data_IF_298474480468
#
_entry.id   IF_298474480468
#
_cell.length_a   1.000
_cell.length_b   1.000
_cell.length_c   1.000
_cell.angle_alpha   90.00
_cell.angle_beta   90.00
_cell.angle_gamma   90.00
#
_symmetry.space_group_name_H-M   'P 1'
#
loop_
_entity.id
_entity.type
_entity.pdbx_description
1 polymer ?
#
# COMPACT_ATOMS: atom_id res chain seq x y z
N UNK A 1 -4.03 14.71 14.08
CA UNK A 1 -2.98 14.13 13.36
C UNK A 1 -3.50 14.45 11.86
N UNK A 2 -2.65 14.18 10.63
CA UNK A 2 -2.23 14.43 9.56
C UNK A 2 -1.80 13.19 8.86
N UNK A 3 -3.03 12.58 7.82
CA UNK A 3 -2.36 11.74 6.72
C UNK A 3 -2.08 12.22 5.49
N UNK A 4 -1.11 11.62 5.02
CA UNK A 4 -0.50 11.67 3.71
C UNK A 4 -0.95 10.39 3.16
N UNK A 5 -1.73 10.38 1.59
CA UNK A 5 -2.09 9.26 0.63
C UNK A 5 -0.99 8.81 -0.13
N UNK A 6 -0.14 8.05 -0.45
CA UNK A 6 0.77 7.83 -1.65
C UNK A 6 -0.02 6.59 -1.97
N UNK A 7 -0.27 7.17 -3.13
CA UNK A 7 -0.71 5.90 -4.68
C UNK A 7 0.71 6.34 -5.42
N UNK A 8 1.30 4.93 -5.51
CA UNK A 8 2.11 4.47 -6.90
C UNK A 8 0.89 3.89 -8.29
N UNK A 9 1.38 4.20 -9.26
CA UNK A 9 0.50 3.83 -10.20
C UNK A 9 1.36 3.51 -11.62
N UNK A 10 1.33 2.62 -12.22
CA UNK A 10 2.22 2.02 -13.33
C UNK A 10 1.36 1.05 -14.10
N UNK A 11 0.54 1.54 -15.29
CA UNK A 11 -0.32 1.02 -16.18
C UNK A 11 -1.40 0.59 -15.65
N UNK A 12 -2.15 1.90 -15.39
CA UNK A 12 -3.24 2.18 -14.30
C UNK A 12 -4.42 2.60 -15.11
N UNK A 13 -4.19 2.92 -16.73
CA UNK A 13 -5.32 3.55 -17.05
C UNK A 13 -6.94 2.78 -16.67
N UNK A 14 -6.91 1.96 -16.31
CA UNK A 14 -8.40 1.53 -16.46
C UNK A 14 -9.13 1.56 -14.91
N UNK A 15 -7.85 1.93 -14.14
CA UNK A 15 -8.41 2.09 -12.20
C UNK A 15 -8.09 3.36 -11.66
N UNK A 16 -7.38 3.95 -11.84
CA UNK A 16 -6.58 4.93 -11.03
C UNK A 16 -7.74 6.17 -11.19
N UNK A 17 -8.96 6.48 -12.15
CA UNK A 17 -9.51 7.48 -12.44
C UNK A 17 -10.86 7.24 -11.16
N UNK A 18 -10.98 5.46 -10.72
CA UNK A 18 -12.09 5.08 -9.88
C UNK A 18 -11.63 5.41 -8.60
N UNK A 19 -10.68 4.97 -8.47
CA UNK A 19 -9.46 5.45 -7.12
C UNK A 19 -9.18 7.08 -6.80
N UNK A 20 -8.93 7.51 -7.70
CA UNK A 20 -8.81 9.19 -7.73
C UNK A 20 -10.36 9.84 -6.69
N UNK A 21 -11.06 9.52 -8.01
CA UNK A 21 -12.78 10.20 -7.50
C UNK A 21 -13.26 9.67 -6.57
N UNK A 22 -12.84 8.57 -5.79
CA UNK A 22 -13.17 7.56 -4.22
C UNK A 22 -12.06 8.62 -3.41
N UNK A 23 -11.20 9.15 -3.57
CA UNK A 23 -10.18 9.53 -2.30
C UNK A 23 -10.49 11.25 -2.35
N UNK A 24 -10.19 11.83 -3.08
CA UNK A 24 -9.98 13.11 -3.53
C UNK A 24 -10.75 13.90 -2.28
N UNK A 25 -12.16 13.83 -2.59
CA UNK A 25 -13.29 14.07 -1.69
C UNK A 25 -12.46 13.77 0.10
N UNK A 26 -12.17 13.20 0.31
CA UNK A 26 -11.55 13.01 1.46
C UNK A 26 -10.35 14.36 1.53
N UNK A 27 -9.75 14.79 0.61
CA UNK A 27 -8.80 16.00 1.07
C UNK A 27 -9.40 16.83 1.62
N UNK A 28 -8.53 17.33 2.79
CA UNK A 28 -8.59 18.60 3.46
C UNK A 28 -9.65 18.02 5.18
N UNK A 29 -10.32 16.61 4.84
CA UNK A 29 -11.01 16.19 5.86
C UNK A 29 -10.44 14.66 6.66
N UNK A 30 -10.38 13.86 6.02
CA UNK A 30 -9.73 12.75 6.52
C UNK A 30 -7.98 12.55 6.32
N UNK A 31 -7.57 13.11 5.22
CA UNK A 31 -6.84 13.18 4.42
C UNK A 31 -6.12 14.51 3.98
N UNK A 32 -4.97 14.43 4.75
CA UNK A 32 -4.15 15.85 4.88
C UNK A 32 -3.67 16.43 3.16
N UNK A 33 -2.92 15.16 2.51
CA UNK A 33 -2.58 15.44 1.14
C UNK A 33 -2.54 13.92 0.32
N UNK A 34 -2.81 14.54 -1.10
CA UNK A 34 -3.01 13.12 -1.74
C UNK A 34 -1.62 13.23 -3.00
N UNK A 35 -0.70 11.82 -2.48
CA UNK A 35 0.57 11.61 -3.44
C UNK A 35 0.09 11.13 -4.83
N UNK A 36 0.39 11.05 -5.96
CA UNK A 36 0.02 10.06 -7.05
C UNK A 36 1.75 10.21 -7.62
N UNK A 37 2.11 8.63 -7.58
CA UNK A 37 3.06 9.17 -8.36
C UNK A 37 3.39 7.78 -9.86
N UNK A 38 3.31 8.16 -11.11
CA UNK A 38 2.94 7.85 -11.91
C UNK A 38 4.51 7.24 -12.64
N UNK A 39 4.85 5.97 -11.99
CA UNK A 39 6.05 5.35 -12.52
C UNK A 39 6.57 4.93 -13.80
N UNK A 40 6.82 5.83 -14.74
CA UNK A 40 6.57 6.07 -16.50
C UNK A 40 6.10 5.01 -16.73
N UNK A 41 4.97 5.18 -17.13
CA UNK A 41 3.87 4.46 -17.58
C UNK A 41 3.60 4.84 -18.79
N UNK A 42 3.32 3.40 -19.66
CA UNK A 42 2.96 3.13 -21.16
C UNK A 42 1.88 3.23 -21.75
N UNK A 43 0.33 3.31 -20.99
CA UNK A 43 -0.71 3.28 -21.26
C UNK A 43 -1.27 5.02 -21.18
N UNK A 44 -2.55 4.84 -21.01
CA UNK A 44 -3.13 6.18 -20.63
C UNK A 44 -3.16 6.87 -19.74
N UNK A 45 -2.05 6.28 -18.51
CA UNK A 45 -2.23 6.64 -17.08
C UNK A 45 -1.82 8.26 -17.06
N UNK A 46 -0.78 8.72 -17.54
CA UNK A 46 -0.01 9.57 -17.07
C UNK A 46 -0.96 11.02 -17.89
N UNK A 47 -1.72 10.59 -18.97
CA UNK A 47 -2.68 11.69 -19.45
C UNK A 47 -4.11 11.74 -18.51
N UNK A 48 -4.78 11.18 -18.08
CA UNK A 48 -5.34 10.48 -17.20
C UNK A 48 -4.76 11.63 -16.36
N UNK A 49 -3.98 11.14 -15.37
CA UNK A 49 -3.60 12.52 -14.21
C UNK A 49 -3.51 13.20 -14.38
N UNK A 50 -3.20 14.10 -15.63
CA UNK A 50 -2.88 15.21 -16.00
C UNK A 50 -4.18 15.79 -16.31
N UNK A 51 -5.33 15.34 -16.17
CA UNK A 51 -6.44 16.24 -17.12
C UNK A 51 -7.05 16.17 -15.78
N UNK A 52 -6.42 15.58 -14.53
CA UNK A 52 -7.40 16.49 -13.03
C UNK A 52 -6.87 17.72 -12.77
N UNK A 53 -7.78 18.92 -12.04
CA UNK A 53 -7.78 20.17 -11.92
C UNK A 53 -6.49 20.02 -11.14
N UNK A 54 -5.88 21.43 -10.84
CA UNK A 54 -4.59 21.37 -9.80
C UNK A 54 -5.42 21.87 -8.68
N UNK A 55 -5.19 21.16 -7.75
CA UNK A 55 -5.51 21.32 -6.34
C UNK A 55 -4.68 21.44 -4.90
N UNK A 56 -4.52 22.11 -4.23
CA UNK A 56 -4.06 22.40 -3.02
C UNK A 56 -4.07 21.23 -2.30
N UNK A 57 -2.75 20.46 -1.95
CA UNK A 57 -2.72 19.53 -2.05
C UNK A 57 -2.88 18.05 -2.32
N UNK A 58 -2.92 17.99 -3.46
CA UNK A 58 -3.14 16.65 -4.52
C UNK A 58 -1.82 17.09 -5.24
N UNK A 59 -1.16 16.50 -5.03
CA UNK A 59 0.72 16.13 -5.82
C UNK A 59 0.43 14.83 -7.15
N UNK A 60 0.28 15.44 -8.35
CA UNK A 60 0.74 14.60 -9.08
C UNK A 60 1.75 14.31 -9.91
N UNK A 61 2.79 13.40 -10.01
CA UNK A 61 4.41 13.56 -9.74
C UNK A 61 4.25 12.22 -10.87
N UNK A 62 4.98 12.33 -12.27
CA UNK A 62 6.08 11.36 -12.73
C UNK A 62 7.37 11.38 -12.93
N UNK A 63 7.26 9.79 -13.19
CA UNK A 63 8.56 9.49 -13.06
C UNK A 63 9.24 9.55 -14.30
N UNK A 64 10.42 9.74 -14.89
CA UNK A 64 11.17 9.99 -16.27
C UNK A 64 11.60 8.41 -16.91
N UNK A 65 11.51 7.71 -15.78
CA UNK A 65 12.13 5.90 -16.16
C UNK A 65 10.96 5.34 -15.19
N UNK A 66 10.67 3.84 -15.78
CA UNK A 66 10.19 2.99 -14.73
C UNK A 66 11.20 2.95 -13.26
N UNK A 67 11.02 3.03 -11.66
CA UNK A 67 12.06 2.75 -10.95
C UNK A 67 11.31 1.50 -10.22
N UNK A 68 10.20 0.97 -10.28
CA UNK A 68 9.83 -0.15 -9.54
C UNK A 68 8.90 0.65 -8.29
N UNK A 69 7.67 -0.64 -8.07
CA UNK A 69 7.06 -0.11 -6.60
C UNK A 69 7.39 0.86 -5.42
N UNK A 70 8.80 -0.16 -5.33
CA UNK A 70 9.66 0.33 -4.20
C UNK A 70 10.16 1.77 -3.86
N UNK A 71 10.51 1.92 -4.76
CA UNK A 71 11.40 3.47 -5.01
C UNK A 71 10.37 4.64 -5.57
N UNK A 72 9.37 4.30 -6.03
CA UNK A 72 8.12 5.41 -6.46
C UNK A 72 7.11 5.36 -5.06
N UNK A 73 7.51 4.44 -4.56
CA UNK A 73 6.62 4.59 -2.97
C UNK A 73 7.80 5.33 -2.21
N UNK A 74 9.28 5.35 -2.11
CA UNK A 74 10.29 5.85 -1.62
C UNK A 74 9.82 7.43 -1.65
N UNK A 75 9.46 7.49 -2.80
CA UNK A 75 10.21 9.30 -3.18
C UNK A 75 8.98 9.39 -2.74
N UNK A 76 7.82 8.79 -2.40
CA UNK A 76 6.39 9.72 -2.15
C UNK A 76 6.55 9.67 -0.80
N UNK A 77 7.32 8.47 0.45
CA UNK A 77 7.58 9.50 1.54
C UNK A 77 8.54 10.20 2.28
N UNK A 78 9.21 10.81 0.99
CA UNK A 78 9.77 12.09 0.66
C UNK A 78 9.52 13.22 0.87
N UNK A 79 8.63 12.89 -0.13
CA UNK A 79 7.64 14.23 -0.37
C UNK A 79 6.42 14.61 0.59
N UNK A 80 6.02 13.24 1.69
CA UNK A 80 5.09 13.11 2.67
C UNK A 80 5.36 14.28 3.65
N UNK A 81 4.48 14.78 4.37
CA UNK A 81 4.31 15.99 5.28
C UNK A 81 3.46 15.83 6.47
N UNK A 82 2.52 14.83 6.23
CA UNK A 82 1.59 14.41 7.50
C UNK A 82 2.65 13.05 8.12
N UNK A 83 1.72 13.30 9.45
CA UNK A 83 2.26 12.33 10.61
C UNK A 83 2.18 11.13 10.17
N UNK A 84 1.16 10.90 9.58
CA UNK A 84 1.11 8.83 9.28
C UNK A 84 1.01 9.21 7.28
N UNK A 85 1.70 7.99 6.89
CA UNK A 85 1.51 8.27 5.80
C UNK A 85 -0.09 6.44 5.36
N UNK A 86 -1.18 6.99 4.27
CA UNK A 86 -1.68 5.90 3.97
C UNK A 86 -0.89 5.05 2.78
N UNK A 87 -0.79 4.13 2.96
CA UNK A 87 -0.23 3.50 1.25
C UNK A 87 -1.39 2.69 0.21
N UNK A 88 -1.75 2.89 -0.17
CA UNK A 88 -3.33 2.65 -1.68
C UNK A 88 -2.35 2.38 -2.81
N UNK A 89 -3.00 1.29 -3.03
CA UNK A 89 -3.04 0.62 -4.80
C UNK A 89 -3.57 1.52 -5.56
N UNK A 90 -3.26 1.48 -7.09
CA UNK A 90 -4.02 2.20 -7.48
C UNK A 90 -4.84 1.73 -8.66
N UNK A 91 -5.19 -0.14 -8.01
CA UNK A 91 -5.94 -1.01 -9.13
C UNK A 91 -7.27 -1.71 -7.91
N UNK A 92 -7.60 -0.88 -6.93
CA UNK A 92 -8.36 -1.31 -5.88
C UNK A 92 -9.83 -1.63 -6.55
N UNK A 93 -10.49 -2.99 -6.83
CA UNK A 93 -11.57 -2.19 -7.08
C UNK A 93 -13.19 -2.60 -5.84
N UNK A 94 -13.96 -1.93 -6.40
CA UNK A 94 -15.33 -1.78 -5.05
C UNK A 94 -14.76 -0.66 -3.76
N UNK A 95 -13.37 0.07 -4.33
CA UNK A 95 -12.75 1.29 -3.05
C UNK A 95 -13.85 2.05 -2.41
N UNK A 96 -14.36 2.41 -1.37
CA UNK A 96 -15.35 3.28 -0.88
C UNK A 96 -14.78 4.53 -0.11
N UNK A 97 -15.00 5.68 0.15
CA UNK A 97 -14.27 6.39 0.86
C UNK A 97 -14.55 6.25 2.77
N UNK A 98 -15.31 5.36 3.18
CA UNK A 98 -15.59 4.68 4.31
C UNK A 98 -14.52 4.05 4.22
N UNK A 99 -13.98 2.71 3.18
CA UNK A 99 -12.77 1.88 3.64
C UNK A 99 -11.20 2.69 3.56
N UNK A 100 -11.48 3.84 3.51
CA UNK A 100 -10.16 4.81 4.22
C UNK A 100 -10.58 5.16 5.27
N UNK A 101 -11.22 5.65 5.55
CA UNK A 101 -11.67 6.44 7.27
C UNK A 101 -11.87 4.94 8.10
N UNK A 102 -11.88 3.56 7.78
CA UNK A 102 -12.01 3.01 8.35
C UNK A 102 -10.57 2.47 8.77
N UNK A 103 -9.85 2.36 7.74
CA UNK A 103 -8.09 2.41 8.01
C UNK A 103 -7.37 2.97 9.18
N UNK A 104 -7.76 4.24 8.79
CA UNK A 104 -7.56 5.52 9.43
C UNK A 104 -8.01 5.26 10.97
N UNK A 105 -8.93 5.19 10.99
CA UNK A 105 -9.93 4.96 12.34
C UNK A 105 -9.00 4.58 13.81
N UNK A 106 -8.60 3.48 13.60
CA UNK A 106 -7.89 2.72 14.53
C UNK A 106 -6.44 4.16 15.17
N UNK A 107 -5.90 4.36 14.22
CA UNK A 107 -4.88 6.07 14.22
C UNK A 107 -5.32 7.07 15.10
N UNK A 108 -6.25 7.09 14.56
CA UNK A 108 -7.16 8.37 15.31
C UNK A 108 -8.25 8.49 16.55
N UNK A 109 -8.52 7.20 16.67
CA UNK A 109 -8.95 6.87 17.96
C UNK A 109 -8.00 6.08 18.75
N UNK A 110 -6.88 6.25 18.75
CA UNK A 110 -5.86 5.97 19.89
C UNK A 110 -5.56 4.67 19.99
N UNK A 111 -6.25 3.88 19.37
CA UNK A 111 -6.23 1.80 19.67
C UNK A 111 -4.97 1.67 19.07
N UNK A 112 -4.23 2.02 18.16
CA UNK A 112 -3.28 1.33 17.92
C UNK A 112 -2.47 2.68 17.05
N UNK A 113 -1.10 2.38 16.65
CA UNK A 113 -0.14 3.23 15.83
C UNK A 113 0.37 2.59 14.30
N UNK A 114 -0.69 1.69 14.08
CA UNK A 114 -0.51 1.72 12.42
C UNK A 114 -1.61 0.23 12.25
N UNK A 115 -1.77 0.25 11.12
CA UNK A 115 -3.13 -0.57 10.90
C UNK A 115 -2.50 -1.08 9.28
N UNK A 116 -3.74 -2.20 9.06
CA UNK A 116 -3.52 -3.25 7.69
C UNK A 116 -4.46 -3.55 7.13
N UNK A 117 -4.91 -2.95 5.99
CA UNK A 117 -5.95 -3.82 5.95
C UNK A 117 -5.89 -5.43 5.45
N UNK A 118 -7.50 -5.76 5.49
CA UNK A 118 -8.33 -7.51 5.22
C UNK A 118 -8.71 -7.35 4.00
N UNK A 119 -8.76 -7.68 2.97
CA UNK A 119 -9.69 -7.46 1.95
C UNK A 119 -10.31 -8.34 1.82
N UNK A 120 -11.46 -8.59 0.91
CA UNK A 120 -11.97 -9.83 0.38
C UNK A 120 -11.43 -10.95 -0.17
N UNK A 121 -10.49 -10.66 -1.26
CA UNK A 121 -9.22 -11.81 -1.68
C UNK A 121 -7.58 -11.47 -1.05
N UNK A 122 -7.80 -11.36 0.44
CA UNK A 122 -6.67 -11.67 1.14
C UNK A 122 -6.13 -12.96 0.93
N UNK A 123 -5.03 -13.04 1.30
CA UNK A 123 -4.43 -14.70 1.00
C UNK A 123 -3.80 -14.43 2.79
N UNK A 124 -4.15 -15.30 4.07
CA UNK A 124 -3.65 -15.36 4.80
C UNK A 124 -2.81 -16.32 4.80
N UNK A 125 -1.34 -16.55 5.40
CA UNK A 125 -0.67 -17.82 5.91
C UNK A 125 -1.35 -18.48 6.85
N UNK A 126 -1.98 -19.79 6.92
CA UNK A 126 -2.30 -20.62 7.53
C UNK A 126 -1.47 -20.79 9.00
N UNK A 127 -1.39 -20.49 10.19
CA UNK A 127 -2.46 -20.40 10.81
C UNK A 127 -3.30 -19.26 11.09
N UNK A 128 -2.57 -18.23 10.53
CA UNK A 128 -2.78 -16.85 10.95
C UNK A 128 -3.90 -16.28 9.97
N UNK A 129 -5.34 -16.17 10.01
CA UNK A 129 -5.91 -15.52 9.70
C UNK A 129 -6.47 -14.38 9.89
N UNK A 130 -5.95 -13.81 10.84
CA UNK A 130 -6.00 -12.16 11.22
C UNK A 130 -5.10 -11.27 10.16
N UNK A 131 -3.91 -11.18 9.72
CA UNK A 131 -3.35 -10.33 9.18
C UNK A 131 -3.24 -10.88 7.62
N UNK A 132 -3.10 -10.08 6.90
CA UNK A 132 -2.44 -10.50 5.19
C UNK A 132 -1.55 -9.86 5.14
N UNK A 133 -0.18 -10.38 5.67
CA UNK A 133 0.78 -9.42 5.14
C UNK A 133 1.43 -9.29 4.46
N UNK A 134 0.68 -9.54 3.24
CA UNK A 134 1.24 -8.81 1.96
C UNK A 134 0.15 -7.86 1.12
N UNK A 135 -0.59 -7.64 2.21
CA UNK A 135 -1.69 -6.44 1.70
C UNK A 135 -0.43 -4.95 1.78
N UNK A 136 -0.33 -4.32 0.80
CA UNK A 136 0.21 -3.08 0.36
C UNK A 136 -0.79 -1.54 1.05
N UNK A 137 -2.04 -1.87 1.67
CA UNK A 137 -2.87 -0.80 1.89
C UNK A 137 -2.43 -1.11 3.55
N UNK A 138 -2.05 0.15 4.13
CA UNK A 138 -2.03 0.20 5.43
C UNK A 138 -1.21 1.68 6.03
N UNK A 139 -1.65 1.73 6.87
CA UNK A 139 -1.32 3.09 7.77
C UNK A 139 0.15 2.93 8.71
N UNK A 140 0.95 3.65 8.46
CA UNK A 140 1.99 3.39 8.87
C UNK A 140 2.65 5.15 9.52
N UNK A 141 3.59 5.45 10.93
CA UNK A 141 3.91 6.68 11.34
C UNK A 141 4.64 7.07 10.44
N UNK A 142 4.88 8.24 9.70
CA UNK A 142 5.67 8.84 8.80
C UNK A 142 7.24 8.67 9.32
N UNK A 143 7.60 9.44 10.38
CA UNK A 143 9.14 9.04 10.97
C UNK A 143 10.11 7.99 10.99
N UNK A 144 9.17 6.56 10.97
CA UNK A 144 9.48 5.49 10.94
C UNK A 144 10.02 5.00 9.42
N UNK A 145 9.03 5.39 8.62
CA UNK A 145 9.18 5.16 6.96
C UNK A 145 10.86 6.26 6.77
N UNK A 146 10.50 7.58 7.19
CA UNK A 146 11.55 8.38 6.52
C UNK A 146 12.88 7.96 6.89
N UNK A 147 12.87 7.47 8.54
CA UNK A 147 14.13 7.10 8.81
C UNK A 147 14.71 5.79 7.97
N UNK A 148 14.26 5.32 7.24
CA UNK A 148 14.11 3.92 6.55
C UNK A 148 14.10 3.63 5.31
N UNK A 149 13.87 5.19 4.86
CA UNK A 149 13.89 5.75 3.30
C UNK A 149 14.99 5.10 1.97
N UNK A 150 16.13 4.89 2.52
CA UNK A 150 17.43 4.49 1.49
C UNK A 150 17.09 3.10 1.60
N UNK A 151 17.24 2.19 2.55
CA UNK A 151 15.89 0.97 2.06
C UNK A 151 15.30 0.65 1.62
N UNK A 152 14.17 1.29 1.64
CA UNK A 152 12.85 1.22 0.83
C UNK A 152 12.40 0.96 -0.12
N UNK A 153 13.96 2.59 -0.68
CA UNK A 153 14.16 2.46 -2.44
C UNK A 153 14.95 1.67 -3.12
N UNK A 154 15.95 1.18 -2.57
CA UNK A 154 16.65 -0.02 -2.73
C UNK A 154 16.26 -0.96 -2.59
N UNK A 155 14.96 -2.29 -2.11
CA UNK A 155 14.18 -2.96 -2.06
C UNK A 155 13.75 -3.06 -3.60
N UNK A 156 13.81 -4.65 -3.91
CA UNK A 156 13.52 -5.43 -5.15
C UNK A 156 12.44 -6.08 -5.20
N UNK A 157 11.50 -5.49 -6.16
CA UNK A 157 9.99 -5.93 -6.63
C UNK A 157 9.06 -6.27 -5.07
N UNK A 158 8.39 -7.07 -4.75
CA UNK A 158 7.88 -7.51 -3.70
C UNK A 158 8.20 -7.51 -2.28
N UNK A 159 9.44 -6.82 -1.79
CA UNK A 159 9.66 -6.88 -0.84
C UNK A 159 9.41 -5.68 -0.14
N UNK A 160 8.79 -4.77 -0.44
CA UNK A 160 8.18 -3.40 0.53
C UNK A 160 7.24 -3.91 1.65
N UNK A 161 6.46 -4.78 1.40
CA UNK A 161 4.90 -5.32 2.38
C UNK A 161 6.23 -6.23 3.61
N UNK A 162 7.05 -7.22 2.99
CA UNK A 162 7.80 -7.62 3.56
C UNK A 162 8.47 -6.55 4.23
N UNK A 163 9.15 -5.52 3.91
CA UNK A 163 10.36 -5.20 4.65
C UNK A 163 9.37 -3.65 6.23
N UNK A 164 8.06 -3.36 5.36
CA UNK A 164 7.30 -2.76 6.04
C UNK A 164 6.82 -3.81 7.45
N UNK A 165 6.40 -4.83 7.49
CA UNK A 165 6.35 -5.80 8.36
C UNK A 165 7.58 -5.71 9.55
N UNK A 166 8.48 -6.09 8.66
CA UNK A 166 9.66 -6.27 9.53
C UNK A 166 9.98 -4.95 10.45
N UNK A 167 9.54 -3.67 9.82
CA UNK A 167 10.01 -2.34 10.70
C UNK A 167 8.55 -2.40 11.89
N UNK A 168 7.84 -3.09 11.43
CA UNK A 168 6.53 -2.97 12.63
C UNK A 168 6.97 -3.32 13.70
N UNK A 169 7.41 -4.62 13.53
CA UNK A 169 8.14 -5.62 14.60
C UNK A 169 9.30 -5.67 15.50
N UNK A 170 9.99 -4.57 14.69
CA UNK A 170 11.33 -4.51 15.03
C UNK A 170 11.12 -3.27 16.29
N UNK A 171 10.54 -2.45 15.52
CA UNK A 171 9.86 -1.41 16.32
C UNK A 171 8.76 -1.27 17.26
N UNK A 172 8.32 -2.60 17.32
CA UNK A 172 7.14 -3.26 18.50
C UNK A 172 5.89 -1.64 18.35
N UNK A 173 5.59 -1.79 17.25
CA UNK A 173 4.65 -0.57 16.08
C UNK A 173 3.16 -1.47 16.38
N UNK A 174 2.45 -0.99 17.48
CA UNK A 174 0.69 -1.73 17.87
C UNK A 174 0.01 -1.58 16.61
N UNK A 175 -0.53 -2.55 16.13
CA UNK A 175 -1.24 -2.60 14.77
C UNK A 175 -2.88 -2.97 15.12
N UNK A 176 -3.49 -2.77 14.03
CA UNK A 176 -5.34 -3.16 13.93
C UNK A 176 -5.27 -3.43 12.57
N UNK A 177 -5.60 -5.05 12.51
CA UNK A 177 -6.41 -5.44 11.22
C UNK A 177 -7.59 -4.76 11.11
N UNK A 178 -7.73 -4.31 9.64
CA UNK A 178 -9.24 -3.75 9.80
C UNK A 178 -9.54 -4.18 8.48
N UNK A 179 -11.09 -4.76 8.56
CA UNK A 179 -11.33 -6.01 7.79
C UNK A 179 -12.51 -5.29 6.43
N UNK A 180 -12.49 -5.55 5.42
CA UNK A 180 -13.07 -4.37 4.16
C UNK A 180 -13.43 -5.80 3.32
N UNK A 181 -14.37 -6.35 2.94
CA UNK A 181 -15.22 -7.76 2.36
C UNK A 181 -15.34 -6.85 1.24
N UNK A 182 -15.74 -6.11 0.67
CA UNK A 182 -16.59 -5.50 -0.23
C UNK A 182 -15.32 -5.24 -0.91
N UNK A 183 -13.66 -4.62 -0.61
CA UNK A 183 -12.99 -4.57 -1.66
C UNK A 183 -11.85 -5.33 -2.29
N UNK A 184 -11.72 -5.74 -3.34
CA UNK A 184 -11.20 -6.53 -4.05
C UNK A 184 -9.71 -5.82 -4.67
N UNK A 185 -8.40 -6.88 -4.93
CA UNK A 185 -7.74 -6.43 -5.57
C UNK A 185 -7.93 -7.00 -7.06
N UNK A 186 -7.10 -6.04 -7.86
CA UNK A 186 -7.59 -6.49 -9.30
C UNK A 186 -6.30 -7.66 -9.45
N UNK A 187 -6.75 -8.88 -9.76
CA UNK A 187 -5.52 -9.57 -9.84
C UNK A 187 -4.71 -9.94 -11.03
N UNK A 188 -3.94 -9.92 -11.23
CA UNK A 188 -3.03 -10.02 -12.55
C UNK A 188 -3.55 -11.13 -14.02
N UNK A 189 -4.39 -11.64 -13.06
CA UNK A 189 -5.01 -12.67 -13.85
C UNK A 189 -6.18 -12.39 -14.97
N UNK A 190 -6.56 -11.22 -14.04
CA UNK A 190 -7.52 -10.65 -15.02
C UNK A 190 -7.27 -9.46 -15.73
N UNK A 191 -5.67 -9.25 -15.27
CA UNK A 191 -5.36 -7.67 -16.31
C UNK A 191 -4.32 -8.43 -17.21
N UNK A 192 -3.87 -9.76 -17.30
CA UNK A 192 -2.63 -10.15 -17.96
C UNK A 192 -3.32 -11.93 -18.97
N UNK A 193 -4.11 -12.25 -18.32
CA UNK A 193 -4.77 -13.40 -18.88
C UNK A 193 -4.14 -14.75 -18.01
N UNK A 194 -4.98 -15.61 -18.16
CA UNK A 194 -5.09 -17.00 -17.29
C UNK A 194 -3.15 -17.32 -16.77
N UNK A 195 -2.62 -17.60 -17.80
CA UNK A 195 -0.96 -18.44 -18.05
C UNK A 195 -0.23 -17.02 -17.82
N UNK A 196 -0.21 -15.97 -18.37
CA UNK A 196 0.83 -15.00 -17.97
C UNK A 196 0.63 -14.81 -16.48
N UNK A 197 -0.48 -14.58 -15.85
CA UNK A 197 -0.89 -14.53 -14.71
C UNK A 197 -0.68 -15.26 -13.83
N UNK A 198 -0.51 -16.46 -14.07
CA UNK A 198 0.17 -17.56 -12.76
C UNK A 198 1.31 -17.63 -13.24
N UNK A 199 2.38 -17.28 -13.75
CA UNK A 199 3.53 -17.09 -14.06
C UNK A 199 4.21 -16.47 -13.33
N UNK A 200 3.42 -14.98 -13.18
CA UNK A 200 4.09 -13.68 -12.58
C UNK A 200 3.42 -14.29 -11.09
N UNK A 201 2.27 -14.74 -10.67
CA UNK A 201 2.32 -15.48 -9.55
C UNK A 201 3.30 -15.98 -8.63
N UNK A 202 4.19 -17.14 -9.74
CA UNK A 202 4.92 -17.87 -8.79
C UNK A 202 6.11 -16.84 -9.10
N UNK A 203 6.21 -16.02 -9.61
CA UNK A 203 7.97 -15.08 -9.57
C UNK A 203 7.73 -14.06 -8.66
N UNK A 204 6.31 -13.85 -8.17
CA UNK A 204 5.71 -13.18 -6.77
C UNK A 204 6.02 -14.09 -5.72
N UNK A 205 5.36 -14.83 -5.65
CA UNK A 205 5.98 -16.05 -4.49
C UNK A 205 7.39 -16.19 -3.99
N UNK A 206 8.22 -16.35 -5.28
CA UNK A 206 9.57 -16.96 -5.24
C UNK A 206 10.16 -15.46 -4.55
N UNK A 207 9.66 -14.15 -5.01
CA UNK A 207 10.53 -13.33 -4.53
C UNK A 207 10.31 -12.86 -2.77
N UNK A 208 8.71 -13.02 -2.65
CA UNK A 208 8.54 -13.04 -1.26
C UNK A 208 8.89 -13.91 -0.18
N UNK A 209 9.29 -15.56 -1.02
CA UNK A 209 9.89 -16.24 0.11
C UNK A 209 11.67 -15.66 -0.03
N UNK A 210 12.60 -15.27 -0.91
CA UNK A 210 13.16 -14.45 -0.85
C UNK A 210 13.64 -13.45 0.24
N UNK A 211 12.54 -12.62 -0.27
CA UNK A 211 12.65 -11.74 0.89
C UNK A 211 12.58 -11.65 2.28
N UNK A 212 11.55 -12.77 2.46
CA UNK A 212 11.32 -13.41 4.11
C UNK A 212 12.38 -13.89 4.10
N UNK A 213 13.19 -14.95 3.81
CA UNK A 213 14.59 -15.38 4.00
C UNK A 213 14.08 -16.76 4.69
N UNK A 214 13.11 -17.27 2.98
CA UNK A 214 12.23 -18.84 3.57
C UNK A 214 11.42 -18.82 4.36
N UNK A 215 10.55 -20.05 3.59
CA UNK A 215 8.99 -20.32 4.31
C UNK A 215 9.25 -19.96 6.18
N UNK A 216 10.08 -20.73 6.91
CA UNK A 216 9.91 -20.52 8.58
C UNK A 216 9.97 -19.12 8.67
N UNK A 217 11.04 -18.09 7.86
CA UNK A 217 11.01 -16.69 8.35
C UNK A 217 9.70 -15.69 8.23
N UNK A 218 8.80 -16.59 7.41
CA UNK A 218 7.72 -16.02 6.63
C UNK A 218 6.84 -16.23 7.84
N UNK A 219 7.03 -17.44 8.24
CA UNK A 219 5.76 -17.93 9.69
C UNK A 219 6.12 -17.10 10.57
N UNK A 220 7.12 -16.86 11.18
CA UNK A 220 7.90 -16.51 12.05
C UNK A 220 7.51 -14.98 11.91
N UNK A 221 7.84 -14.18 10.92
CA UNK A 221 7.20 -12.82 11.01
C UNK A 221 5.55 -12.60 10.89
N UNK A 222 4.75 -13.62 10.33
CA UNK A 222 3.47 -14.01 11.00
C UNK A 222 3.36 -14.10 12.08
N UNK A 223 3.81 -14.59 12.98
CA UNK A 223 3.57 -14.74 14.05
C UNK A 223 3.82 -13.53 15.05
N UNK A 224 4.99 -12.96 14.80
CA UNK A 224 5.30 -11.70 15.60
C UNK A 224 4.55 -10.54 15.29
N UNK A 225 3.86 -10.38 14.27
CA UNK A 225 2.79 -9.73 13.58
C UNK A 225 1.77 -9.76 14.55
N UNK A 226 1.16 -10.88 14.73
CA UNK A 226 0.20 -11.41 15.23
C UNK A 226 0.07 -10.47 17.31
N UNK A 227 1.15 -10.86 17.46
CA UNK A 227 1.60 -9.99 18.80
C UNK A 227 1.30 -9.06 19.00
N UNK A 228 1.64 -7.93 17.84
CA UNK A 228 1.30 -6.62 17.75
C UNK A 228 0.07 -6.26 17.81
N UNK A 229 -0.95 -7.05 17.20
CA UNK A 229 -2.36 -6.50 16.95
C UNK A 229 -3.58 -6.26 17.83
N UNK A 230 -4.10 -5.06 17.93
CA UNK A 230 -4.81 -4.75 19.40
C UNK A 230 -6.09 -4.74 19.10
N UNK A 231 -6.78 -5.63 19.92
CA UNK A 231 -8.77 -5.66 19.56
C UNK A 231 -8.98 -4.30 19.03
#
# INVERSE_FOLDING_TARGET
>A
MKVSCIIPAYNEEKSITTTLNTIIPLLNWDLFEIIVINDCSNDQTQDILNSYPVQKNLHLIHNTNNLGKSATVARGIELAKGDYILFLDADLLHLTKQNIIDLIAPIKNWKSRSSIAFIKNSRPLPPFKKIDYCNGQRVIPTTLLKQNIWKISNLLWYGLEIFLNHLLIQNKISLASVHRDNVENDFHQNKDGLIKGRIKNLKIWRHILYSAWGLFALYKMNFDLQTLLKE
#
